data_IF_168473450855
#
_entry.id   IF_168473450855
#
_cell.length_a   1.000
_cell.length_b   1.000
_cell.length_c   1.000
_cell.angle_alpha   90.00
_cell.angle_beta   90.00
_cell.angle_gamma   90.00
#
_symmetry.space_group_name_H-M   'P 1'
#
loop_
_entity.id
_entity.type
_entity.pdbx_description
1 polymer ?
#
# COMPACT_ATOMS: atom_id res chain seq x y z
N UNK A 1 28.58 -3.07 -16.53
CA UNK A 1 28.05 -2.04 -15.11
C UNK A 1 28.78 -2.48 -13.87
N UNK A 2 29.24 -1.62 -12.55
CA UNK A 2 29.35 -2.13 -11.19
C UNK A 2 28.53 -1.08 -10.70
N UNK A 3 27.82 -1.76 -9.88
CA UNK A 3 27.06 -0.95 -8.65
C UNK A 3 26.97 -1.51 -7.12
N UNK A 4 27.40 -0.63 -6.31
CA UNK A 4 27.53 -0.85 -4.76
C UNK A 4 26.45 0.12 -4.82
N UNK A 5 25.88 -0.47 -3.73
CA UNK A 5 24.92 0.43 -2.54
C UNK A 5 24.83 -0.05 -1.13
N UNK A 6 24.76 0.78 -0.42
CA UNK A 6 24.77 0.61 1.49
C UNK A 6 23.76 1.41 1.72
N UNK A 7 23.01 1.26 2.32
CA UNK A 7 21.62 1.47 3.36
C UNK A 7 21.46 1.31 4.99
N UNK A 8 21.73 2.56 5.52
CA UNK A 8 21.08 1.56 7.26
C UNK A 8 20.12 2.83 7.59
N UNK A 9 19.26 2.18 8.20
CA UNK A 9 18.12 2.62 9.30
C UNK A 9 17.56 2.15 10.55
N UNK A 10 17.40 2.89 11.49
CA UNK A 10 16.93 2.66 12.62
C UNK A 10 15.62 3.24 12.94
N UNK A 11 14.71 2.73 13.84
CA UNK A 11 13.54 3.72 14.31
C UNK A 11 13.71 3.52 16.01
N UNK A 12 13.27 4.63 16.25
CA UNK A 12 13.08 4.61 17.88
C UNK A 12 11.48 4.43 17.91
N UNK A 13 10.74 4.11 18.69
CA UNK A 13 9.65 4.13 18.63
C UNK A 13 9.20 4.11 20.63
N UNK A 14 8.73 5.31 20.98
CA UNK A 14 8.15 5.98 22.67
C UNK A 14 6.93 6.13 22.37
N UNK A 15 6.07 5.64 23.55
CA UNK A 15 4.55 6.01 23.98
C UNK A 15 4.25 5.92 25.72
N UNK A 16 3.27 6.31 25.82
CA UNK A 16 2.78 6.53 27.10
C UNK A 16 1.11 6.88 26.90
N UNK A 17 0.43 5.41 27.86
CA UNK A 17 -0.59 6.00 27.58
C UNK A 17 -1.32 5.42 29.29
N UNK A 18 -2.10 6.52 29.61
CA UNK A 18 -2.79 6.81 30.90
C UNK A 18 -4.42 6.29 30.86
N UNK A 19 -4.61 5.72 31.45
CA UNK A 19 -5.80 4.85 31.34
C UNK A 19 -7.15 5.28 32.66
N UNK A 20 -8.18 5.71 32.42
CA UNK A 20 -8.84 5.87 33.69
C UNK A 20 -10.16 5.18 33.68
N UNK A 21 -10.44 4.21 34.64
CA UNK A 21 -11.42 3.24 34.73
C UNK A 21 -12.19 3.75 35.58
N UNK A 22 -13.64 3.83 35.41
CA UNK A 22 -14.66 4.37 36.46
C UNK A 22 -15.53 3.20 37.02
N UNK A 23 -16.16 3.44 38.05
CA UNK A 23 -17.26 2.61 38.94
C UNK A 23 -17.62 1.64 37.97
N UNK A 24 -18.68 2.38 36.72
CA UNK A 24 -19.09 1.66 35.65
C UNK A 24 -18.44 0.21 34.78
N UNK A 25 -18.58 -0.75 34.87
CA UNK A 25 -17.73 -1.48 34.50
C UNK A 25 -17.62 -1.48 32.75
N UNK A 26 -16.57 -1.55 32.05
CA UNK A 26 -15.80 -1.32 31.05
C UNK A 26 -16.15 0.48 30.42
N UNK A 27 -16.56 1.43 31.17
CA UNK A 27 -16.49 2.47 31.20
C UNK A 27 -14.95 3.04 31.18
N UNK A 28 -14.62 3.47 30.15
CA UNK A 28 -12.74 3.91 30.25
C UNK A 28 -12.38 5.36 29.54
N UNK A 29 -11.83 6.10 30.00
CA UNK A 29 -10.85 6.92 29.38
C UNK A 29 -9.28 6.69 29.26
N UNK A 30 -8.80 6.89 27.92
CA UNK A 30 -7.54 6.62 27.26
C UNK A 30 -7.20 8.11 26.71
N UNK A 31 -6.02 8.51 27.28
CA UNK A 31 -4.99 9.19 26.48
C UNK A 31 -3.65 8.54 26.10
N UNK A 32 -3.32 8.77 24.80
CA UNK A 32 -2.26 8.05 23.78
C UNK A 32 -1.25 8.83 23.72
N UNK A 33 0.12 9.26 23.98
CA UNK A 33 0.74 9.74 23.18
C UNK A 33 1.72 8.76 22.65
N UNK A 34 1.94 8.90 21.45
CA UNK A 34 3.44 8.15 20.72
C UNK A 34 3.75 9.02 20.53
N UNK A 35 5.20 8.75 19.85
CA UNK A 35 6.35 9.07 18.63
C UNK A 35 7.09 8.24 17.96
N UNK A 36 7.43 8.12 16.88
CA UNK A 36 8.06 7.46 16.08
C UNK A 36 8.90 7.70 15.18
N UNK A 37 10.62 7.55 15.18
CA UNK A 37 10.92 8.14 14.55
C UNK A 37 11.70 7.64 13.48
N UNK A 38 11.64 7.56 11.97
CA UNK A 38 12.71 6.61 11.42
C UNK A 38 13.74 7.25 10.33
N UNK A 39 15.39 8.10 10.62
CA UNK A 39 16.26 8.03 9.64
C UNK A 39 16.76 6.61 9.25
N UNK A 40 16.92 7.22 7.83
CA UNK A 40 17.56 6.26 7.02
C UNK A 40 18.55 6.97 6.09
N UNK A 41 19.71 6.57 5.73
CA UNK A 41 20.90 7.22 4.97
C UNK A 41 21.08 6.02 3.89
N UNK A 42 21.43 6.72 2.63
CA UNK A 42 21.80 5.53 1.37
C UNK A 42 23.14 6.15 0.95
N UNK A 43 23.90 5.39 0.22
CA UNK A 43 24.73 5.65 -0.79
C UNK A 43 25.06 4.63 -1.41
N UNK A 44 25.15 5.57 -2.60
CA UNK A 44 25.37 4.19 -3.90
C UNK A 44 26.20 4.76 -4.98
N UNK A 45 26.81 3.97 -5.56
CA UNK A 45 27.63 3.94 -6.52
C UNK A 45 27.30 2.97 -8.17
N UNK A 46 27.12 4.22 -9.05
CA UNK A 46 26.82 3.08 -9.97
C UNK A 46 28.03 3.29 -11.01
N UNK A 47 28.50 2.74 -11.94
CA UNK A 47 29.63 3.00 -12.70
C UNK A 47 29.99 2.05 -13.89
N UNK A 48 30.53 2.69 -15.24
CA UNK A 48 30.26 1.81 -16.30
C UNK A 48 32.01 1.12 -16.84
N UNK A 49 32.59 0.61 -16.53
CA UNK A 49 33.90 -0.05 -17.27
C UNK A 49 33.43 -0.69 -18.49
N UNK A 50 33.89 0.20 -19.69
CA UNK A 50 34.08 -0.48 -20.89
C UNK A 50 35.68 -0.32 -21.49
N UNK A 51 35.97 -1.05 -22.74
CA UNK A 51 37.11 -1.11 -23.76
C UNK A 51 36.84 -0.30 -24.71
N UNK A 52 37.45 1.04 -25.01
CA UNK A 52 36.46 1.73 -26.06
C UNK A 52 36.82 0.88 -27.86
N UNK A 53 38.22 0.17 -27.30
CA UNK A 53 38.54 -0.30 -28.49
C UNK A 53 37.66 -1.52 -29.07
N UNK A 54 36.85 -1.88 -28.04
CA UNK A 54 35.82 -3.36 -28.05
C UNK A 54 34.85 -2.81 -28.44
N UNK A 55 34.10 -1.48 -28.20
CA UNK A 55 33.15 -0.73 -29.01
C UNK A 55 32.74 -0.53 -30.12
N UNK A 56 31.54 -1.18 -30.91
CA UNK A 56 31.38 -0.72 -32.33
C UNK A 56 31.50 0.73 -32.30
N UNK A 57 31.90 0.92 -34.24
CA UNK A 57 31.62 2.25 -33.82
C UNK A 57 30.81 3.44 -33.70
N UNK A 58 29.36 2.81 -34.39
CA UNK A 58 28.26 3.31 -33.85
C UNK A 58 27.47 3.64 -32.77
N UNK A 59 28.72 2.56 -31.55
CA UNK A 59 27.88 2.80 -30.28
C UNK A 59 29.37 3.53 -29.65
N UNK A 60 30.07 4.33 -29.75
CA UNK A 60 31.14 4.42 -29.44
C UNK A 60 30.70 6.38 -28.66
N UNK A 61 29.67 6.90 -29.71
CA UNK A 61 29.72 8.11 -29.14
C UNK A 61 27.97 8.01 -28.03
N UNK A 62 27.41 6.90 -27.92
CA UNK A 62 27.09 6.36 -26.76
C UNK A 62 27.55 6.54 -25.54
N UNK A 63 28.43 5.58 -25.82
CA UNK A 63 29.59 5.33 -24.64
C UNK A 63 29.93 6.19 -24.23
N UNK A 64 30.69 7.21 -24.92
CA UNK A 64 31.02 9.15 -24.09
C UNK A 64 30.02 9.07 -23.32
N UNK A 65 29.54 9.29 -23.91
CA UNK A 65 27.71 9.92 -23.06
C UNK A 65 27.35 9.08 -21.12
N UNK A 66 28.33 8.06 -21.41
CA UNK A 66 27.73 6.90 -20.30
C UNK A 66 28.66 7.74 -18.73
N UNK A 67 28.20 7.93 -17.98
CA UNK A 67 28.07 9.12 -16.31
C UNK A 67 28.15 7.66 -15.51
N UNK A 68 29.16 8.14 -14.93
CA UNK A 68 29.38 6.93 -13.19
C UNK A 68 28.51 8.10 -12.48
N UNK A 69 28.35 7.37 -11.29
CA UNK A 69 26.93 8.36 -10.54
C UNK A 69 27.37 7.90 -8.90
N UNK A 70 27.26 8.79 -8.21
CA UNK A 70 27.33 8.54 -6.98
C UNK A 70 26.29 9.22 -6.31
N UNK A 71 25.42 8.61 -5.60
CA UNK A 71 23.87 9.22 -4.79
C UNK A 71 23.97 9.04 -3.21
N UNK A 72 23.86 10.21 -2.60
CA UNK A 72 24.19 10.29 -0.69
C UNK A 72 22.83 10.72 -0.75
N UNK A 73 22.29 10.08 -0.18
CA UNK A 73 20.35 10.18 0.53
C UNK A 73 20.57 10.20 2.28
N UNK A 74 19.62 10.84 2.62
CA UNK A 74 19.61 11.23 3.75
C UNK A 74 17.66 11.18 4.05
N UNK A 75 17.28 10.17 4.70
CA UNK A 75 15.56 10.83 4.64
C UNK A 75 15.08 10.50 6.05
N UNK A 76 14.46 11.28 6.76
CA UNK A 76 13.80 10.89 8.24
C UNK A 76 11.94 11.21 7.98
N UNK A 77 11.72 10.41 8.92
CA UNK A 77 10.29 10.46 8.99
C UNK A 77 10.14 10.51 10.40
N UNK A 78 9.59 11.31 11.17
CA UNK A 78 9.08 11.57 12.44
C UNK A 78 7.65 11.75 12.51
N UNK A 79 7.13 10.74 13.43
CA UNK A 79 5.63 11.05 13.96
C UNK A 79 5.49 11.06 15.43
N UNK A 80 3.98 12.22 15.31
CA UNK A 80 3.60 11.99 16.95
C UNK A 80 2.29 11.86 16.75
N UNK A 81 1.57 11.23 17.68
CA UNK A 81 0.34 10.75 17.25
C UNK A 81 -0.47 10.95 19.00
N UNK A 82 -1.43 11.92 18.84
CA UNK A 82 -2.42 11.74 19.96
C UNK A 82 -3.27 11.37 19.75
N UNK A 83 -3.86 11.30 21.09
CA UNK A 83 -5.23 10.34 20.65
C UNK A 83 -6.44 10.26 22.18
N UNK A 84 -7.65 10.62 22.19
CA UNK A 84 -8.39 10.40 23.16
C UNK A 84 -9.17 9.62 22.76
N UNK A 85 -9.56 8.26 23.79
CA UNK A 85 -10.68 7.43 23.33
C UNK A 85 -11.50 7.53 24.85
N UNK A 86 -13.34 7.57 24.57
CA UNK A 86 -14.03 7.36 25.74
C UNK A 86 -15.02 6.12 25.28
N UNK A 87 -14.80 5.23 26.20
CA UNK A 87 -15.81 3.99 25.86
C UNK A 87 -16.91 4.42 26.81
N UNK A 88 -18.30 4.02 27.02
CA UNK A 88 -19.15 3.51 28.16
C UNK A 88 -20.24 3.12 27.33
N UNK A 89 -20.46 1.88 28.05
CA UNK A 89 -21.21 0.95 28.12
C UNK A 89 -22.87 2.22 28.59
N UNK A 90 -23.82 1.39 27.96
CA UNK A 90 -25.59 2.34 28.23
C UNK A 90 -26.42 1.19 28.48
N UNK A 91 -26.72 0.96 29.35
CA UNK A 91 -27.08 -0.52 30.04
C UNK A 91 -26.59 -2.06 29.53
N UNK A 92 -27.13 -3.00 29.43
CA UNK A 92 -26.23 -4.28 29.77
C UNK A 92 -25.92 -5.03 27.68
N UNK A 93 -27.06 -4.33 26.94
CA UNK A 93 -26.27 -4.90 25.80
C UNK A 93 -26.03 -3.34 24.48
N UNK A 94 -25.71 -1.97 24.89
CA UNK A 94 -25.26 -1.20 24.33
C UNK A 94 -23.68 -0.75 24.64
N UNK A 95 -22.92 -0.12 24.10
CA UNK A 95 -21.53 0.26 24.67
C UNK A 95 -21.43 1.59 23.37
N UNK A 96 -21.12 2.25 23.61
CA UNK A 96 -20.70 3.97 22.82
C UNK A 96 -19.21 4.33 23.07
N UNK A 97 -18.63 4.45 21.87
CA UNK A 97 -17.68 4.89 21.91
C UNK A 97 -17.13 5.95 20.93
N UNK A 98 -16.31 6.99 21.37
CA UNK A 98 -15.83 8.78 21.01
C UNK A 98 -14.99 8.57 21.29
N UNK A 99 -14.06 9.07 19.76
CA UNK A 99 -12.21 9.65 20.49
C UNK A 99 -12.23 10.46 19.35
N UNK A 100 -10.76 11.63 19.38
CA UNK A 100 -10.11 12.15 18.50
C UNK A 100 -8.57 11.42 18.80
N UNK A 101 -7.93 11.95 17.31
CA UNK A 101 -6.90 11.90 17.03
C UNK A 101 -6.46 12.74 16.06
N UNK A 102 -4.91 12.92 16.21
CA UNK A 102 -4.61 13.69 16.09
C UNK A 102 -2.99 13.21 15.59
N UNK A 103 -2.59 13.34 14.30
CA UNK A 103 -1.13 12.67 13.55
C UNK A 103 -0.26 13.93 13.27
N UNK A 104 0.82 14.14 13.59
CA UNK A 104 1.99 14.64 12.61
C UNK A 104 3.05 14.35 12.35
N UNK A 105 2.83 14.39 11.30
CA UNK A 105 4.26 13.69 10.30
C UNK A 105 5.31 14.69 9.63
N UNK A 106 6.45 14.90 9.86
CA UNK A 106 7.31 15.25 9.41
C UNK A 106 8.50 14.44 8.76
N UNK A 107 8.68 14.47 7.43
CA UNK A 107 8.66 13.52 6.28
C UNK A 107 9.94 15.31 6.06
N UNK A 108 11.76 14.74 6.12
CA UNK A 108 12.47 15.36 5.20
C UNK A 108 12.87 14.04 4.48
N UNK A 109 13.65 14.83 3.12
CA UNK A 109 14.41 13.84 1.90
C UNK A 109 15.26 14.81 1.59
N UNK A 110 16.67 14.21 1.36
CA UNK A 110 18.08 15.12 0.54
C UNK A 110 18.40 13.99 -0.09
N UNK A 111 18.98 14.36 -1.19
CA UNK A 111 18.93 13.09 -2.27
C UNK A 111 19.96 14.05 -3.31
N UNK A 112 21.49 13.85 -3.01
CA UNK A 112 22.64 14.25 -3.46
C UNK A 112 23.28 13.86 -4.49
N UNK A 113 23.04 14.03 -5.80
CA UNK A 113 23.55 12.92 -6.94
C UNK A 113 24.54 13.90 -7.43
N UNK A 114 25.82 13.02 -7.88
CA UNK A 114 26.74 13.46 -8.01
C UNK A 114 27.16 13.00 -9.54
N UNK A 115 27.89 12.91 -9.90
CA UNK A 115 28.21 12.40 -11.72
C UNK A 115 29.56 12.90 -12.14
N UNK A 116 30.31 11.80 -12.80
CA UNK A 116 31.23 11.82 -14.09
C UNK A 116 31.31 11.33 -15.28
N UNK A 117 32.21 11.88 -16.10
CA UNK A 117 32.18 10.46 -17.14
C UNK A 117 32.66 9.66 -17.10
N UNK A 118 32.59 8.48 -17.11
CA UNK A 118 32.30 6.91 -17.18
C UNK A 118 33.85 6.60 -17.37
N UNK A 119 34.12 6.05 -16.77
CA UNK A 119 35.68 5.10 -16.67
C UNK A 119 36.59 6.81 -16.63
N UNK A 120 36.38 7.85 -16.35
CA UNK A 120 37.41 8.83 -15.68
C UNK A 120 37.80 8.73 -14.13
N UNK A 121 38.94 8.75 -14.36
CA UNK A 121 39.33 9.19 -12.32
C UNK A 121 39.50 10.60 -12.15
N UNK A 122 38.33 11.45 -12.79
CA UNK A 122 38.16 12.78 -12.17
C UNK A 122 37.11 12.96 -11.06
N UNK A 123 37.05 13.83 -10.15
CA UNK A 123 35.91 14.04 -9.22
C UNK A 123 34.61 13.98 -9.84
N UNK A 124 33.69 13.37 -9.03
CA UNK A 124 32.47 13.40 -8.90
C UNK A 124 32.22 15.38 -8.94
N UNK A 125 31.36 15.39 -10.05
CA UNK A 125 30.79 16.89 -9.74
C UNK A 125 28.98 16.74 -9.31
N UNK A 126 28.71 17.67 -8.72
CA UNK A 126 27.31 17.90 -8.15
C UNK A 126 26.50 18.20 -9.52
N UNK A 127 25.43 17.16 -9.33
CA UNK A 127 24.26 17.29 -9.88
C UNK A 127 23.01 18.04 -9.74
N UNK A 128 23.00 19.36 -9.75
CA UNK A 128 21.95 19.99 -8.90
C UNK A 128 20.48 19.10 -9.80
N UNK A 129 20.78 18.96 -11.05
CA UNK A 129 19.73 18.70 -12.18
C UNK A 129 18.26 17.67 -11.56
N UNK A 130 19.16 16.78 -11.20
CA UNK A 130 18.96 15.09 -10.33
C UNK A 130 18.96 14.89 -8.65
N UNK A 131 19.65 15.82 -8.08
CA UNK A 131 19.50 16.25 -6.71
C UNK A 131 17.90 16.60 -6.25
N UNK A 132 17.53 16.29 -5.40
CA UNK A 132 16.15 16.89 -4.68
C UNK A 132 15.93 16.91 -3.01
N UNK A 133 15.72 18.20 -2.60
CA UNK A 133 15.98 17.87 -1.43
C UNK A 133 14.63 18.64 -1.12
N UNK A 134 13.33 17.90 -0.11
CA UNK A 134 12.13 18.39 0.14
C UNK A 134 11.75 18.02 2.11
N UNK A 135 10.68 18.63 2.07
CA UNK A 135 10.24 18.64 3.58
C UNK A 135 8.83 18.74 3.11
N UNK A 136 8.37 17.49 3.87
CA UNK A 136 6.84 17.52 3.84
C UNK A 136 5.76 16.97 5.40
N UNK A 137 5.06 17.94 5.41
CA UNK A 137 4.71 17.75 6.68
C UNK A 137 3.04 17.58 6.57
N UNK A 138 2.75 16.78 7.04
CA UNK A 138 1.03 16.10 6.83
C UNK A 138 0.73 16.04 8.62
N UNK A 139 -0.59 16.53 8.50
CA UNK A 139 -1.43 16.81 9.52
C UNK A 139 -2.55 16.27 9.22
N UNK A 140 -3.11 15.22 10.32
CA UNK A 140 -4.65 14.65 10.45
C UNK A 140 -4.59 14.87 11.23
N UNK A 141 -6.13 15.22 11.32
CA UNK A 141 -7.10 15.79 12.59
C UNK A 141 -8.34 14.34 12.16
N UNK A 142 -8.47 13.15 13.62
CA UNK A 142 -9.27 13.01 13.08
C UNK A 142 -10.66 12.84 14.10
N UNK A 143 -12.09 12.42 13.98
CA UNK A 143 -12.81 12.56 15.19
C UNK A 143 -13.68 11.29 14.38
N UNK A 144 -13.90 10.52 15.66
CA UNK A 144 -14.55 9.55 15.66
C UNK A 144 -15.82 8.72 16.56
N UNK A 145 -16.88 8.17 16.06
CA UNK A 145 -17.69 7.41 17.00
C UNK A 145 -18.14 6.37 16.64
N UNK A 146 -18.18 5.28 17.51
CA UNK A 146 -19.07 4.29 17.21
C UNK A 146 -19.93 3.36 18.22
N UNK A 147 -20.71 2.96 17.75
CA UNK A 147 -22.16 2.25 18.47
C UNK A 147 -21.90 0.49 18.23
N UNK A 148 -22.12 0.28 19.73
CA UNK A 148 -21.92 -1.46 19.29
C UNK A 148 -23.23 -1.48 20.41
N UNK A 149 -24.08 -2.75 19.82
CA UNK A 149 -25.02 -3.76 20.62
C UNK A 149 -24.96 -4.77 20.38
N UNK A 150 -24.93 -5.64 21.67
CA UNK A 150 -25.23 -7.13 21.98
C UNK A 150 -26.46 -7.77 22.50
N UNK A 151 -26.93 -8.35 21.46
CA UNK A 151 -28.43 -8.68 22.15
C UNK A 151 -28.44 -10.66 22.27
N UNK A 152 -28.16 -10.67 23.05
CA UNK A 152 -27.63 -12.82 23.07
C UNK A 152 -26.94 -13.41 21.74
N UNK A 153 -27.45 -13.97 20.93
CA UNK A 153 -25.94 -14.58 19.80
C UNK A 153 -25.89 -13.48 18.56
N UNK A 154 -26.82 -12.52 19.23
CA UNK A 154 -26.12 -11.30 17.86
C UNK A 154 -25.33 -10.06 18.52
N UNK A 155 -24.49 -9.57 17.60
CA UNK A 155 -23.65 -8.84 17.89
C UNK A 155 -23.96 -7.64 16.75
N UNK A 156 -24.27 -6.15 16.85
CA UNK A 156 -23.95 -5.51 15.88
C UNK A 156 -23.06 -4.44 15.81
N UNK A 157 -22.52 -3.19 15.07
CA UNK A 157 -21.71 -1.87 15.31
C UNK A 157 -21.35 -1.33 14.11
N UNK A 158 -21.66 -0.25 14.51
CA UNK A 158 -21.95 1.01 13.63
C UNK A 158 -20.71 1.76 13.99
N UNK A 159 -19.43 2.06 12.67
CA UNK A 159 -18.82 3.98 13.28
C UNK A 159 -18.45 4.24 11.89
N UNK A 160 -18.19 6.11 12.64
CA UNK A 160 -18.13 6.70 11.83
C UNK A 160 -17.04 7.18 12.14
N UNK A 161 -15.77 7.82 10.55
CA UNK A 161 -14.89 8.75 11.36
C UNK A 161 -14.79 9.67 10.32
N UNK A 162 -14.66 11.00 10.97
CA UNK A 162 -14.13 11.83 9.95
C UNK A 162 -12.78 12.46 10.06
N UNK A 163 -12.31 12.59 8.72
CA UNK A 163 -10.31 13.03 8.76
C UNK A 163 -10.47 14.44 8.00
N UNK A 164 -9.78 14.86 8.49
CA UNK A 164 -9.21 16.18 7.80
C UNK A 164 -7.76 16.21 8.32
N UNK A 165 -7.15 15.98 6.68
CA UNK A 165 -5.57 16.03 6.51
C UNK A 165 -5.71 16.70 5.83
N UNK A 166 -4.06 17.65 6.03
CA UNK A 166 -3.69 18.72 5.47
C UNK A 166 -2.00 18.34 4.73
N UNK A 167 -1.54 18.10 3.61
CA UNK A 167 -0.61 17.83 3.02
C UNK A 167 0.33 19.55 3.02
N UNK A 168 1.52 19.34 3.21
CA UNK A 168 2.38 20.95 2.80
C UNK A 168 3.46 20.35 2.32
N UNK A 169 4.02 20.70 1.02
CA UNK A 169 5.36 20.12 0.51
C UNK A 169 6.00 21.13 0.30
N UNK A 170 7.26 21.29 0.42
CA UNK A 170 8.22 22.41 0.55
C UNK A 170 9.28 21.63 -0.64
N UNK A 171 9.98 22.21 -1.39
CA UNK A 171 11.11 21.52 -2.39
C UNK A 171 12.02 22.77 -1.33
N UNK A 172 13.56 22.42 -1.70
CA UNK A 172 14.50 22.99 -1.05
C UNK A 172 15.38 23.05 -2.23
N UNK A 173 15.13 22.13 -2.78
CA UNK A 173 16.68 21.91 -4.19
C UNK A 173 15.71 21.11 -5.10
N UNK A 174 15.83 21.15 -6.25
CA UNK A 174 14.80 20.06 -7.09
C UNK A 174 14.32 20.20 -8.00
N UNK A 175 13.66 19.00 -8.72
CA UNK A 175 12.46 19.48 -9.99
C UNK A 175 11.18 19.44 -8.98
N UNK A 176 10.91 20.36 -8.44
CA UNK A 176 9.07 20.04 -8.02
C UNK A 176 9.13 21.39 -6.92
N UNK A 177 7.52 21.57 -7.16
CA UNK A 177 6.74 23.52 -6.51
C UNK A 177 6.53 23.02 -5.10
N UNK A 178 6.87 24.21 -4.41
CA UNK A 178 5.63 24.11 -3.32
C UNK A 178 3.89 24.00 -3.60
N UNK A 179 3.66 23.08 -2.70
CA UNK A 179 2.13 22.71 -2.73
C UNK A 179 1.55 22.79 -1.28
N UNK A 180 0.31 23.00 -1.22
CA UNK A 180 -0.43 22.80 -0.10
C UNK A 180 -1.86 21.98 -0.49
N UNK A 181 -2.60 21.03 0.25
CA UNK A 181 -3.54 19.91 -0.39
C UNK A 181 -4.09 19.59 0.75
N UNK A 182 -6.01 19.87 1.23
CA UNK A 182 -6.62 19.33 2.09
C UNK A 182 -6.92 18.41 1.59
N UNK A 183 -7.48 17.34 2.45
CA UNK A 183 -8.43 16.56 2.04
C UNK A 183 -9.35 16.12 3.53
N UNK A 184 -10.88 15.92 2.73
CA UNK A 184 -11.99 15.92 3.91
C UNK A 184 -12.73 14.74 4.08
N UNK A 185 -12.05 13.56 4.56
CA UNK A 185 -12.86 12.00 4.12
C UNK A 185 -13.84 12.04 5.55
N UNK A 186 -15.06 10.91 4.72
CA UNK A 186 -15.97 10.47 5.62
C UNK A 186 -15.88 9.12 5.58
N UNK A 187 -15.23 8.43 6.95
CA UNK A 187 -15.02 7.23 6.62
C UNK A 187 -16.39 5.86 7.45
N UNK A 188 -16.90 5.86 6.99
CA UNK A 188 -18.14 4.40 7.38
C UNK A 188 -17.91 3.11 7.53
N UNK A 189 -18.49 3.14 8.84
CA UNK A 189 -18.07 1.29 9.08
C UNK A 189 -19.13 0.72 10.09
N UNK A 190 -19.84 -0.77 9.32
CA UNK A 190 -20.89 -1.16 9.97
C UNK A 190 -20.30 -2.55 10.11
N UNK A 191 -21.11 -3.53 11.27
CA UNK A 191 -21.13 -4.94 11.04
C UNK A 191 -21.90 -5.50 12.04
N UNK A 192 -22.87 -7.08 11.58
CA UNK A 192 -23.10 -7.80 12.20
C UNK A 192 -22.54 -9.17 12.60
N UNK A 193 -22.56 -9.52 13.41
CA UNK A 193 -22.14 -10.98 13.95
C UNK A 193 -23.31 -11.81 14.78
N UNK A 194 -23.27 -13.12 14.23
CA UNK A 194 -24.05 -14.00 14.49
C UNK A 194 -23.67 -15.13 15.31
N UNK A 195 -23.55 -15.33 16.67
CA UNK A 195 -23.20 -16.88 17.22
C UNK A 195 -24.37 -17.61 16.57
N UNK A 196 -23.98 -18.60 15.89
CA UNK A 196 -24.86 -19.77 15.29
C UNK A 196 -24.75 -20.82 16.56
N UNK A 197 -23.42 -21.16 16.87
CA UNK A 197 -23.48 -22.43 18.06
C UNK A 197 -21.89 -21.21 19.10
N UNK A 198 -21.98 -22.26 20.01
CA UNK A 198 -20.69 -21.72 20.80
C UNK A 198 -19.09 -21.75 20.01
N UNK A 199 -18.81 -22.98 18.86
CA UNK A 199 -18.12 -22.91 18.09
C UNK A 199 -18.01 -22.40 16.54
N UNK A 200 -18.83 -21.43 16.44
CA UNK A 200 -19.53 -21.10 15.11
C UNK A 200 -19.95 -20.01 15.04
N UNK A 201 -19.27 -19.09 14.09
CA UNK A 201 -19.74 -17.53 13.85
C UNK A 201 -19.73 -17.65 12.42
N UNK A 202 -21.02 -16.34 12.36
CA UNK A 202 -21.21 -15.83 11.05
C UNK A 202 -20.96 -14.30 11.30
N UNK A 203 -20.62 -13.97 10.26
CA UNK A 203 -20.28 -12.07 10.10
C UNK A 203 -20.54 -11.60 8.81
N UNK A 204 -21.18 -10.36 8.88
CA UNK A 204 -21.30 -9.63 7.89
C UNK A 204 -20.79 -8.24 8.42
N UNK A 205 -19.60 -7.48 7.20
CA UNK A 205 -18.95 -6.74 7.43
C UNK A 205 -18.93 -5.68 6.13
N UNK A 206 -19.05 -4.24 6.68
CA UNK A 206 -18.74 -3.33 5.37
C UNK A 206 -17.67 -2.41 6.13
N UNK A 207 -17.10 -1.64 5.27
CA UNK A 207 -15.56 -0.62 5.48
C UNK A 207 -15.79 0.04 4.53
N UNK A 208 -14.87 1.11 4.62
CA UNK A 208 -14.60 1.96 4.05
C UNK A 208 -12.95 1.67 4.07
N UNK A 209 -12.50 2.15 3.27
CA UNK A 209 -10.37 2.33 3.35
C UNK A 209 -10.98 4.14 2.18
N UNK A 210 -9.43 4.39 2.85
CA UNK A 210 -9.14 6.01 1.57
C UNK A 210 -7.51 5.57 1.54
N UNK A 211 -7.38 6.21 0.78
CA UNK A 211 -5.76 6.20 0.08
C UNK A 211 -6.01 7.31 -0.67
N UNK A 212 -4.94 8.21 0.42
CA UNK A 212 -4.72 9.60 -0.22
C UNK A 212 -3.49 9.93 -1.34
N UNK A 213 -3.61 10.50 -2.26
CA UNK A 213 -2.40 10.79 -3.48
C UNK A 213 -0.96 10.86 -2.69
N UNK A 214 -0.32 10.64 -2.88
CA UNK A 214 1.36 11.00 -2.30
C UNK A 214 1.74 11.96 -3.36
N UNK A 215 2.90 12.39 -2.66
CA UNK A 215 3.24 13.96 -3.18
C UNK A 215 3.79 14.04 -4.61
N UNK A 216 3.99 12.67 -5.34
CA UNK A 216 4.60 12.07 -6.66
C UNK A 216 3.12 12.92 -7.91
N UNK A 217 2.09 12.10 -7.26
CA UNK A 217 0.90 12.64 -8.15
C UNK A 217 0.42 13.59 -7.49
N UNK A 218 0.67 14.93 -6.54
CA UNK A 218 0.37 15.90 -6.46
C UNK A 218 1.12 16.89 -6.66
N UNK A 219 2.54 16.67 -7.35
CA UNK A 219 3.88 17.84 -7.55
C UNK A 219 3.24 18.42 -8.68
N UNK A 220 2.86 19.65 -8.86
CA UNK A 220 2.18 20.94 -9.58
C UNK A 220 3.33 20.69 -10.84
N UNK A 221 4.71 20.27 -10.16
CA UNK A 221 5.68 20.90 -11.70
C UNK A 221 5.90 19.91 -12.78
N UNK A 222 6.31 21.06 -14.12
CA UNK A 222 6.33 20.57 -15.01
C UNK A 222 7.62 20.05 -15.37
N UNK A 223 7.44 18.49 -15.38
CA UNK A 223 8.79 17.68 -16.01
C UNK A 223 8.97 17.63 -17.56
N UNK A 224 10.18 18.50 -17.92
CA UNK A 224 10.24 18.27 -19.72
C UNK A 224 11.69 18.20 -19.77
N UNK A 225 11.99 17.29 -19.20
CA UNK A 225 13.54 16.79 -18.79
C UNK A 225 13.15 16.13 -20.63
N UNK A 226 12.68 15.19 -20.87
CA UNK A 226 12.52 15.07 -22.20
C UNK A 226 11.64 15.94 -22.92
N UNK A 227 11.76 16.75 -23.88
CA UNK A 227 11.08 17.49 -24.91
C UNK A 227 9.80 16.76 -25.52
N UNK A 228 9.54 15.17 -25.70
CA UNK A 228 9.05 14.43 -26.24
C UNK A 228 7.80 13.71 -25.50
N UNK A 229 8.73 13.47 -24.11
CA UNK A 229 7.31 13.01 -22.89
C UNK A 229 7.81 14.29 -21.67
N UNK A 230 6.55 14.88 -21.64
CA UNK A 230 6.10 15.91 -20.73
C UNK A 230 5.28 15.17 -19.48
N UNK A 231 5.87 15.13 -18.39
CA UNK A 231 5.09 14.81 -16.89
C UNK A 231 4.58 16.02 -16.24
N UNK A 232 3.31 15.96 -15.90
CA UNK A 232 3.48 16.66 -14.24
C UNK A 232 2.40 16.23 -13.49
N UNK A 233 2.19 16.35 -12.26
CA UNK A 233 1.37 16.06 -11.18
C UNK A 233 -0.13 16.62 -11.09
N UNK A 234 -1.08 16.31 -10.86
CA UNK A 234 -2.20 16.95 -10.19
C UNK A 234 -2.50 17.53 -8.99
N UNK A 235 -2.40 18.25 -8.50
CA UNK A 235 -2.83 18.89 -7.20
C UNK A 235 -4.32 18.61 -7.04
N UNK A 236 -4.81 18.58 -7.82
CA UNK A 236 -6.82 18.34 -8.16
C UNK A 236 -7.26 17.39 -7.56
N UNK A 237 -6.14 16.10 -7.78
CA UNK A 237 -6.64 14.87 -7.16
C UNK A 237 -7.02 14.28 -5.41
N UNK A 238 -8.20 13.94 -5.86
CA UNK A 238 -8.81 13.44 -4.38
C UNK A 238 -8.23 12.33 -3.67
N UNK A 239 -8.57 11.75 -2.51
CA UNK A 239 -8.80 10.57 -2.19
C UNK A 239 -9.24 9.70 -2.61
N UNK A 240 -8.82 8.30 -2.80
CA UNK A 240 -9.30 6.98 -3.90
C UNK A 240 -10.07 6.59 -2.53
N UNK A 241 -11.62 5.89 -2.44
CA UNK A 241 -12.54 5.40 -1.72
C UNK A 241 -12.89 4.07 -2.24
N UNK A 242 -12.46 3.40 -1.36
CA UNK A 242 -12.47 1.86 -1.45
C UNK A 242 -13.73 1.28 -0.76
N UNK A 243 -14.77 0.56 -1.25
CA UNK A 243 -15.82 0.47 -0.19
C UNK A 243 -15.60 -1.26 -0.63
N UNK A 244 -15.60 -1.96 0.69
CA UNK A 244 -15.91 -3.45 1.20
C UNK A 244 -16.88 -3.84 1.45
N UNK A 245 -17.38 -5.17 1.78
CA UNK A 245 -18.53 -5.89 2.07
C UNK A 245 -17.79 -7.18 2.05
N UNK A 246 -17.58 -7.93 3.04
CA UNK A 246 -17.08 -9.31 3.80
C UNK A 246 -18.12 -9.85 4.55
N UNK A 247 -18.14 -11.18 3.99
CA UNK A 247 -19.28 -12.29 4.62
C UNK A 247 -18.53 -13.53 5.44
N UNK A 248 -17.94 -13.20 6.19
CA UNK A 248 -17.25 -14.41 6.94
C UNK A 248 -17.85 -15.67 8.06
N UNK A 249 -18.08 -16.93 7.78
CA UNK A 249 -18.23 -17.99 8.42
C UNK A 249 -17.09 -18.43 9.27
N UNK A 250 -16.96 -18.84 10.01
CA UNK A 250 -15.92 -19.44 11.21
C UNK A 250 -16.47 -20.58 11.64
N UNK A 251 -15.62 -21.70 11.96
CA UNK A 251 -16.33 -22.61 13.00
C UNK A 251 -14.98 -23.65 13.53
N UNK A 252 -14.82 -23.62 14.76
CA UNK A 252 -13.34 -24.27 14.95
C UNK A 252 -13.74 -25.44 16.43
N UNK A 253 -13.70 -26.45 15.78
CA UNK A 253 -13.63 -27.95 16.77
C UNK A 253 -12.73 -28.54 16.75
N UNK A 254 -12.51 -29.37 17.49
CA UNK A 254 -11.10 -30.42 17.40
C UNK A 254 -11.39 -31.51 16.00
N UNK A 255 -12.01 -31.64 15.75
CA UNK A 255 -11.89 -32.11 14.56
C UNK A 255 -12.06 -31.70 13.21
N UNK A 256 -12.86 -30.42 12.94
CA UNK A 256 -13.03 -29.97 12.31
C UNK A 256 -12.90 -28.55 11.84
N UNK A 257 -12.04 -27.64 11.61
CA UNK A 257 -11.96 -25.97 11.77
C UNK A 257 -11.56 -25.71 10.16
N UNK A 258 -12.57 -24.52 10.46
CA UNK A 258 -13.15 -24.04 8.83
C UNK A 258 -13.44 -22.22 9.16
N UNK A 259 -12.63 -21.82 8.26
CA UNK A 259 -13.06 -20.22 7.74
C UNK A 259 -13.03 -19.72 6.47
N UNK A 260 -14.00 -19.33 5.88
CA UNK A 260 -14.79 -19.09 4.62
C UNK A 260 -14.85 -17.21 4.80
N UNK A 261 -14.34 -16.88 3.61
CA UNK A 261 -14.74 -14.98 3.38
C UNK A 261 -15.31 -15.33 2.26
N UNK A 262 -16.35 -14.49 2.26
CA UNK A 262 -16.70 -13.57 0.67
C UNK A 262 -16.61 -12.73 1.15
N UNK A 263 -15.63 -11.64 -0.06
CA UNK A 263 -15.34 -10.50 0.02
C UNK A 263 -15.57 -9.86 -1.58
N UNK A 264 -16.54 -8.71 -1.25
CA UNK A 264 -16.58 -7.77 -2.59
C UNK A 264 -16.12 -6.50 -2.42
N UNK A 265 -15.49 -5.77 -3.46
CA UNK A 265 -14.65 -4.68 -2.97
C UNK A 265 -15.04 -3.51 -4.41
N UNK A 266 -14.86 -2.77 -4.10
CA UNK A 266 -15.08 -1.32 -5.51
C UNK A 266 -14.28 -0.16 -5.01
N UNK A 267 -13.68 0.46 -6.33
CA UNK A 267 -12.77 1.73 -5.79
C UNK A 267 -13.45 2.49 -7.53
N UNK A 268 -14.42 3.57 -7.57
CA UNK A 268 -14.84 4.13 -8.99
C UNK A 268 -14.20 5.39 -9.08
N UNK A 269 -12.92 5.66 -7.84
CA UNK A 269 -11.90 6.87 -8.19
C UNK A 269 -10.61 6.85 -8.10
N UNK A 270 -10.21 5.40 -8.30
CA UNK A 270 -8.79 5.14 -8.45
C UNK A 270 -7.60 6.18 -9.21
N UNK A 271 -6.83 6.65 -8.42
CA UNK A 271 -5.83 7.50 -9.56
C UNK A 271 -5.16 6.64 -10.84
N UNK A 272 -5.62 7.18 -11.79
CA UNK A 272 -4.64 6.57 -13.04
C UNK A 272 -3.90 7.42 -13.94
N UNK A 273 -2.98 7.05 -14.44
CA UNK A 273 -2.22 8.01 -15.38
C UNK A 273 -2.62 8.06 -16.62
N UNK A 274 -2.62 9.40 -17.09
CA UNK A 274 -3.15 9.50 -18.79
C UNK A 274 -1.98 10.26 -19.04
N UNK A 275 -1.87 9.42 -20.73
CA UNK A 275 -0.55 9.73 -21.40
C UNK A 275 -1.78 10.26 -22.81
N UNK A 276 -1.48 11.89 -23.63
CA UNK A 276 -2.37 12.12 -24.86
C UNK A 276 -0.81 12.89 -25.46
N UNK A 277 -1.23 12.64 -26.95
CA UNK A 277 -0.13 13.12 -27.84
C UNK A 277 -1.20 14.71 -27.98
N UNK A 278 -0.49 15.96 -27.35
CA UNK A 278 -0.69 17.28 -27.65
C UNK A 278 0.35 17.92 -28.52
N UNK A 279 0.08 18.96 -29.15
CA UNK A 279 0.38 20.21 -29.35
C UNK A 279 0.97 20.72 -28.20
N UNK A 280 2.62 21.12 -28.09
CA UNK A 280 3.32 21.37 -27.15
C UNK A 280 3.26 22.81 -26.78
N UNK A 281 2.67 23.78 -27.85
CA UNK A 281 1.71 24.94 -27.12
C UNK A 281 0.80 24.58 -26.69
N UNK A 282 -0.25 23.74 -26.16
CA UNK A 282 -1.04 23.73 -25.52
C UNK A 282 -0.95 23.16 -24.05
N UNK A 283 0.30 22.95 -23.92
CA UNK A 283 0.87 22.73 -22.31
C UNK A 283 1.30 24.13 -21.71
N UNK A 284 0.28 23.87 -20.86
CA UNK A 284 0.71 25.72 -19.66
C UNK A 284 2.07 25.61 -19.08
N UNK A 285 2.26 26.37 -19.09
CA UNK A 285 3.81 26.49 -18.22
C UNK A 285 5.23 25.90 -19.11
N UNK A 286 4.75 25.28 -20.09
CA UNK A 286 6.07 25.02 -20.85
C UNK A 286 6.99 26.50 -21.61
N UNK A 287 8.44 26.07 -21.21
CA UNK A 287 9.04 27.42 -21.51
C UNK A 287 9.46 28.02 -23.17
N UNK A 288 9.51 26.56 -23.79
CA UNK A 288 9.80 26.55 -24.82
C UNK A 288 9.15 25.84 -25.72
N UNK A 289 8.30 26.14 -26.46
CA UNK A 289 7.27 25.23 -27.82
C UNK A 289 7.92 25.07 -28.99
N UNK A 290 7.73 24.56 -29.31
CA UNK A 290 8.05 23.99 -31.12
C UNK A 290 6.93 23.52 -31.93
N UNK A 291 5.54 23.46 -31.63
CA UNK A 291 4.37 23.18 -32.21
C UNK A 291 4.19 21.84 -32.54
N UNK A 292 5.29 20.91 -32.38
CA UNK A 292 5.27 19.74 -32.54
C UNK A 292 3.68 18.90 -31.76
N UNK A 293 3.11 17.55 -31.85
CA UNK A 293 3.28 16.76 -30.78
C UNK A 293 4.16 16.21 -29.95
N UNK A 294 3.41 15.66 -28.74
CA UNK A 294 4.31 15.49 -27.49
C UNK A 294 4.00 14.90 -26.92
N UNK A 295 4.34 13.92 -25.84
CA UNK A 295 3.42 13.17 -25.11
C UNK A 295 2.86 13.01 -24.05
N UNK A 296 2.49 14.26 -23.87
CA UNK A 296 1.53 14.79 -22.03
C UNK A 296 0.94 13.73 -21.35
N UNK A 297 1.66 13.77 -19.76
CA UNK A 297 1.24 12.75 -19.22
C UNK A 297 1.03 13.02 -17.39
N UNK A 298 -0.30 12.85 -17.03
CA UNK A 298 -0.85 13.31 -16.02
C UNK A 298 -1.84 12.31 -15.26
N UNK A 299 -2.29 12.68 -13.52
CA UNK A 299 -2.87 11.78 -13.38
C UNK A 299 -4.39 12.61 -12.83
N UNK A 300 -5.12 11.47 -12.58
CA UNK A 300 -6.71 11.82 -12.59
C UNK A 300 -7.76 10.98 -11.77
N UNK A 301 -8.50 11.36 -10.75
CA UNK A 301 -9.30 10.24 -10.73
C UNK A 301 -10.41 9.28 -11.43
N UNK A 302 -9.86 8.63 -12.23
CA UNK A 302 -10.85 8.16 -13.26
C UNK A 302 -11.03 6.62 -13.35
N UNK A 303 -10.15 5.76 -12.88
CA UNK A 303 -10.45 4.46 -12.67
C UNK A 303 -11.71 4.13 -11.85
N UNK A 304 -11.57 2.73 -12.53
CA UNK A 304 -12.48 1.44 -11.76
C UNK A 304 -12.36 0.37 -11.63
N UNK A 305 -11.84 -0.37 -10.14
CA UNK A 305 -11.50 -1.85 -10.02
C UNK A 305 -12.90 -1.89 -9.27
N UNK A 306 -13.26 -3.26 -9.71
CA UNK A 306 -14.74 -4.14 -8.77
C UNK A 306 -13.32 -5.55 -8.30
N UNK A 307 -13.38 -6.10 -7.08
CA UNK A 307 -13.09 -7.43 -6.76
C UNK A 307 -14.24 -8.79 -5.97
N UNK A 308 -14.33 -9.43 -6.68
CA UNK A 308 -14.92 -10.31 -5.61
C UNK A 308 -14.40 -11.63 -5.37
N UNK A 309 -13.71 -11.65 -4.37
CA UNK A 309 -13.00 -12.74 -3.64
C UNK A 309 -13.75 -13.96 -3.22
N UNK A 310 -13.55 -15.18 -2.32
CA UNK A 310 -13.62 -16.17 -1.87
C UNK A 310 -12.67 -16.44 -1.22
N UNK A 311 -12.10 -16.61 -0.35
CA UNK A 311 -10.97 -17.37 0.71
C UNK A 311 -11.56 -18.67 1.64
N UNK A 312 -10.78 -19.31 1.70
CA UNK A 312 -11.22 -20.67 2.45
C UNK A 312 -9.83 -21.64 2.90
N UNK A 313 -9.86 -21.32 4.88
CA UNK A 313 -9.26 -21.96 5.09
C UNK A 313 -10.00 -23.17 6.05
N UNK A 314 -9.05 -24.43 5.85
CA UNK A 314 -9.79 -25.91 5.93
C UNK A 314 -9.12 -26.75 7.11
N UNK A 315 -9.13 -27.47 7.88
CA UNK A 315 -8.35 -28.38 8.70
C UNK A 315 -9.13 -29.19 9.44
N UNK A 316 -9.27 -30.31 8.74
CA UNK A 316 -9.85 -31.41 9.01
C UNK A 316 -9.19 -33.01 9.88
N UNK A 317 -9.37 -33.24 11.11
CA UNK A 317 -8.50 -34.35 11.71
C UNK A 317 -9.91 -34.95 10.85
N UNK A 318 -9.33 -36.06 9.79
CA UNK A 318 -10.37 -37.17 9.48
C UNK A 318 -10.59 -38.12 10.48
N UNK A 319 -9.26 -38.63 10.88
CA UNK A 319 -8.90 -39.73 11.93
C UNK A 319 -8.24 -39.05 13.02
N UNK A 320 -7.72 -39.93 13.94
CA UNK A 320 -6.61 -39.33 15.34
C UNK A 320 -5.26 -39.20 14.65
N UNK A 321 -5.06 -39.88 13.19
CA UNK A 321 -3.99 -40.37 12.90
C UNK A 321 -3.76 -39.45 11.07
N UNK A 322 -5.11 -38.82 10.65
CA UNK A 322 -4.96 -38.30 9.32
C UNK A 322 -5.38 -36.49 9.65
N UNK A 323 -4.96 -36.00 8.89
CA UNK A 323 -4.90 -34.75 8.83
C UNK A 323 -5.31 -34.30 7.98
N UNK A 324 -6.20 -33.16 7.19
CA UNK A 324 -5.97 -32.74 5.67
C UNK A 324 -6.53 -31.63 6.03
N UNK A 325 -5.36 -30.78 4.77
CA UNK A 325 -5.37 -28.69 5.05
C UNK A 325 -5.82 -28.43 3.80
N UNK A 326 -6.25 -27.62 3.73
CA UNK A 326 -6.40 -26.70 2.75
C UNK A 326 -6.65 -25.27 2.48
N UNK A 327 -5.89 -24.42 1.64
CA UNK A 327 -5.72 -23.10 1.70
C UNK A 327 -6.32 -22.55 0.15
N UNK A 328 -7.42 -22.03 0.43
CA UNK A 328 -8.01 -21.44 -0.98
C UNK A 328 -8.26 -19.90 -0.89
N UNK A 329 -7.99 -19.34 -2.05
CA UNK A 329 -8.19 -18.19 -2.37
C UNK A 329 -8.44 -17.73 -4.03
N UNK A 330 -9.68 -17.90 -4.35
CA UNK A 330 -10.18 -16.79 -5.54
C UNK A 330 -10.43 -16.34 -5.44
N UNK A 331 -10.08 -15.20 -6.99
CA UNK A 331 -10.28 -13.46 -6.82
C UNK A 331 -11.17 -13.38 -8.43
N UNK A 332 -12.05 -12.31 -8.86
CA UNK A 332 -12.47 -11.94 -9.62
C UNK A 332 -12.23 -10.73 -9.78
N UNK A 333 -11.03 -9.72 -10.71
CA UNK A 333 -10.99 -8.94 -10.73
C UNK A 333 -11.42 -8.16 -12.49
N UNK A 334 -11.91 -6.80 -11.82
CA UNK A 334 -12.38 -5.67 -12.96
C UNK A 334 -11.78 -4.48 -12.62
N UNK A 335 -11.01 -4.27 -14.13
CA UNK A 335 -10.42 -3.45 -13.95
C UNK A 335 -10.71 -2.18 -15.17
N UNK A 336 -10.90 -0.82 -14.88
CA UNK A 336 -11.45 -0.22 -15.77
C UNK A 336 -10.40 1.11 -15.65
N UNK A 337 -9.60 1.93 -16.78
CA UNK A 337 -8.28 3.00 -16.57
C UNK A 337 -8.71 3.79 -17.72
N UNK A 338 -7.94 4.75 -17.51
CA UNK A 338 -7.24 5.58 -18.97
C UNK A 338 -7.97 5.26 -20.42
N UNK A 339 -8.29 5.59 -21.30
CA UNK A 339 -9.10 5.86 -22.13
C UNK A 339 -9.34 4.57 -22.63
N UNK A 340 -10.47 4.49 -21.73
CA UNK A 340 -11.61 2.82 -22.07
C UNK A 340 -10.45 1.40 -22.06
N UNK A 341 -9.67 1.67 -21.59
CA UNK A 341 -8.80 0.58 -21.38
C UNK A 341 -9.78 -0.39 -20.16
N UNK A 342 -9.76 -1.64 -20.39
CA UNK A 342 -10.64 -2.50 -19.89
C UNK A 342 -9.70 -4.06 -19.80
N UNK A 343 -9.68 -4.58 -18.31
CA UNK A 343 -9.29 -5.77 -18.37
C UNK A 343 -10.36 -6.48 -17.04
N UNK A 344 -10.47 -7.78 -17.31
CA UNK A 344 -11.03 -8.66 -16.01
C UNK A 344 -10.52 -9.94 -16.33
N UNK A 345 -10.60 -10.82 -14.87
CA UNK A 345 -10.20 -12.46 -14.66
C UNK A 345 -10.28 -12.91 -13.50
N UNK A 346 -9.96 -13.79 -13.64
CA UNK A 346 -9.79 -14.94 -12.56
C UNK A 346 -8.20 -15.06 -11.77
N UNK A 347 -8.27 -14.83 -10.53
CA UNK A 347 -6.97 -15.64 -10.00
C UNK A 347 -7.42 -16.83 -9.17
N UNK A 348 -6.64 -17.68 -9.10
CA UNK A 348 -6.70 -18.72 -8.25
C UNK A 348 -5.41 -18.94 -7.83
N UNK A 349 -5.31 -19.04 -6.11
CA UNK A 349 -4.01 -19.42 -5.42
C UNK A 349 -4.71 -20.88 -4.75
N UNK A 350 -4.38 -21.92 -4.67
CA UNK A 350 -4.84 -22.90 -3.65
C UNK A 350 -3.41 -23.61 -3.41
N UNK A 351 -3.35 -24.01 -1.78
CA UNK A 351 -2.37 -24.43 -1.28
C UNK A 351 -2.96 -25.82 -0.05
N UNK A 352 -2.69 -26.80 -0.08
CA UNK A 352 -3.27 -27.64 0.90
C UNK A 352 -2.30 -29.00 1.17
N UNK A 353 -2.88 -30.07 1.47
CA UNK A 353 -1.95 -31.33 1.55
C UNK A 353 -2.60 -32.15 2.76
N UNK A 354 -2.11 -33.24 2.73
CA UNK A 354 -2.65 -34.73 3.72
C UNK A 354 -1.48 -35.13 4.46
N UNK A 355 -1.32 -35.52 5.87
CA UNK A 355 -0.49 -35.77 6.18
C UNK A 355 -1.05 -37.35 7.10
N UNK A 356 -0.63 -38.18 7.16
CA UNK A 356 -0.43 -39.58 7.87
C UNK A 356 0.19 -40.30 8.63
N UNK A 357 0.03 -40.23 9.87
CA UNK A 357 0.62 -40.84 10.81
C UNK A 357 0.32 -42.67 10.76
N UNK A 358 1.56 -43.39 10.93
CA UNK A 358 1.51 -44.64 10.35
C UNK A 358 2.30 -44.84 12.05
N UNK A 359 1.98 -46.55 12.40
CA UNK A 359 2.86 -46.98 13.48
C UNK A 359 4.10 -46.75 13.39
N UNK A 360 4.93 -46.90 14.15
CA UNK A 360 6.78 -46.45 15.02
C UNK A 360 6.75 -45.16 14.55
N UNK A 361 5.77 -43.90 14.63
CA UNK A 361 6.13 -42.73 14.26
C UNK A 361 6.46 -42.16 13.37
N UNK A 362 6.11 -43.38 12.43
CA UNK A 362 6.24 -42.84 10.40
C UNK A 362 4.82 -41.63 10.11
N UNK A 363 5.60 -40.41 9.88
CA UNK A 363 4.77 -39.54 9.16
C UNK A 363 4.76 -39.47 7.76
N UNK A 364 3.55 -39.56 6.98
CA UNK A 364 3.90 -39.40 5.80
C UNK A 364 3.29 -37.73 5.24
N UNK A 365 3.27 -37.08 4.74
CA UNK A 365 3.05 -35.88 4.10
C UNK A 365 3.08 -35.21 2.88
N UNK A 366 2.09 -35.01 2.15
CA UNK A 366 1.61 -34.64 0.70
C UNK A 366 1.04 -33.33 0.93
N UNK A 367 2.27 -32.31 -0.33
CA UNK A 367 1.34 -30.70 0.11
C UNK A 367 1.67 -30.60 -1.65
N UNK A 368 0.84 -29.40 -1.66
CA UNK A 368 0.42 -29.35 -3.00
C UNK A 368 0.01 -28.11 -3.64
N UNK A 369 0.86 -27.32 -4.08
CA UNK A 369 0.29 -25.71 -4.26
C UNK A 369 0.21 -25.36 -5.33
N UNK A 370 -0.99 -24.61 -5.94
CA UNK A 370 -0.95 -23.87 -7.13
C UNK A 370 -1.39 -22.24 -7.15
N UNK A 371 -1.22 -21.94 -8.47
CA UNK A 371 -1.64 -20.18 -8.42
C UNK A 371 -1.81 -20.20 -10.00
N UNK A 372 -2.79 -19.78 -10.49
CA UNK A 372 -3.13 -18.64 -11.52
C UNK A 372 -2.64 -18.12 -12.07
N UNK A 373 -2.26 -17.57 -13.53
CA UNK A 373 -1.62 -15.81 -13.82
C UNK A 373 -3.00 -14.87 -12.92
N UNK A 374 -2.26 -13.87 -12.35
CA UNK A 374 -2.94 -12.59 -12.19
C UNK A 374 -3.25 -11.62 -12.91
N UNK A 375 -4.63 -11.06 -12.71
CA UNK A 375 -4.91 -9.89 -13.73
C UNK A 375 -4.39 -8.60 -13.45
N UNK A 376 -3.83 -8.23 -14.15
CA UNK A 376 -3.80 -6.73 -14.47
C UNK A 376 -4.55 -5.93 -15.61
N UNK A 377 -4.37 -4.33 -15.58
CA UNK A 377 -5.16 -3.86 -16.50
C UNK A 377 -4.31 -4.31 -17.90
N UNK A 378 -2.80 -4.12 -18.07
CA UNK A 378 -2.69 -4.40 -19.57
C UNK A 378 -2.04 -5.86 -19.61
N UNK A 379 -2.33 -7.00 -19.09
CA UNK A 379 -1.85 -7.99 -18.80
C UNK A 379 -2.19 -9.37 -18.05
N UNK A 380 -1.44 -10.37 -18.23
CA UNK A 380 -1.55 -11.47 -16.84
C UNK A 380 -0.29 -11.59 -16.85
N UNK A 381 -0.13 -12.35 -15.28
CA UNK A 381 1.00 -12.61 -14.55
C UNK A 381 1.58 -14.03 -14.87
N UNK A 382 2.12 -14.84 -14.26
CA UNK A 382 2.58 -16.21 -15.07
C UNK A 382 1.54 -17.18 -13.68
N UNK A 383 1.60 -18.31 -14.37
CA UNK A 383 0.98 -19.55 -13.13
C UNK A 383 2.25 -20.67 -12.75
N UNK A 384 1.67 -20.93 -11.61
CA UNK A 384 3.00 -21.56 -10.84
C UNK A 384 2.16 -22.91 -9.96
N UNK A 385 2.50 -24.08 -10.69
CA UNK A 385 2.36 -25.27 -9.39
C UNK A 385 3.48 -26.17 -9.14
N UNK A 386 3.24 -26.77 -7.78
CA UNK A 386 4.36 -27.13 -7.07
C UNK A 386 3.84 -28.37 -6.39
N UNK A 387 4.53 -29.38 -6.13
CA UNK A 387 4.08 -30.71 -5.15
C UNK A 387 5.20 -30.78 -4.36
N UNK A 388 4.49 -31.73 -3.11
CA UNK A 388 5.96 -32.39 -2.96
C UNK A 388 5.30 -33.49 -1.51
N UNK A 389 6.67 -34.74 -1.79
CA UNK A 389 6.16 -35.74 -0.40
C UNK A 389 7.22 -35.53 0.29
N UNK A 390 7.01 -36.12 1.58
CA UNK A 390 7.80 -35.99 2.74
C UNK A 390 7.60 -37.20 3.83
N UNK A 391 8.52 -37.91 3.80
CA UNK A 391 8.54 -39.33 4.85
C UNK A 391 9.16 -38.89 5.72
N UNK A 392 8.79 -38.93 7.24
CA UNK A 392 9.78 -38.75 8.66
C UNK A 392 9.27 -39.84 9.26
N UNK A 393 10.38 -40.12 10.30
CA UNK A 393 10.01 -40.90 11.64
C UNK A 393 10.45 -40.21 12.79
#
# INVERSE_FOLDING_TARGET
SNSHSKSSWYSIDGGIDYQRLFPVKERMLTFSYKINTRPQTSDSYSGYEYDMDNVAPDWQDFMKRMLDQHNDGSQSTTEHTLQADYTTPIGKMHTVETGVKYILRNNTAEDDRFQRAAGQQTDYEFDEDHSSHYKHLNDILAAYAGYSLKVKKLSGRLGVRYEHTIQNVKYLLGKGDNFKKDFDDVVPSASIGWKLTDMSNLCLGYNMRIYRPGIWYLNPYLNDSNPTNITQGNPNLDSEKSHAFNLSYSNFTQKFNVNLSLRYSFTNNSIEQISEMVPDTEIEGLKETTGKEVLYSTYQNIGKTKNASLSGYINWNATSNTRIYANIYGNYSYMEGANGLKNDGWNLFAYGGAQQTLPHDWRISLNVFGQTPWVMLQGKGSSYFDYGLSVNK
#
